data_IF_230263278049
#
_entry.id   IF_230263278049
#
_cell.length_a   1.000
_cell.length_b   1.000
_cell.length_c   1.000
_cell.angle_alpha   90.00
_cell.angle_beta   90.00
_cell.angle_gamma   90.00
#
_symmetry.space_group_name_H-M   'P 1'
#
loop_
_entity.id
_entity.type
_entity.pdbx_description
1 polymer ?
#
# COMPACT_ATOMS: atom_id res chain seq x y z
N UNK A 1 -2.50 -4.04 -10.10
CA UNK A 1 -4.51 -3.48 -9.96
C UNK A 1 -3.49 -1.78 -9.63
N UNK A 2 -4.81 -1.10 -9.96
CA UNK A 2 -4.72 0.65 -9.82
C UNK A 2 -5.39 0.85 -8.39
N UNK A 3 -5.17 2.04 -7.81
CA UNK A 3 -5.86 2.37 -6.88
C UNK A 3 -6.89 2.94 -7.06
N UNK A 4 -7.49 2.88 -8.11
CA UNK A 4 -9.15 3.24 -8.75
C UNK A 4 -9.92 1.88 -8.38
N UNK A 5 -8.88 0.57 -9.13
CA UNK A 5 -9.59 -0.77 -9.03
C UNK A 5 -10.08 -1.37 -7.28
N UNK A 6 -8.66 -0.96 -6.48
CA UNK A 6 -8.48 -1.59 -5.40
C UNK A 6 -9.99 -0.69 -4.58
N UNK A 7 -9.96 0.66 -4.29
CA UNK A 7 -11.28 1.28 -3.90
C UNK A 7 -12.43 1.10 -4.21
N UNK A 8 -12.72 0.68 -5.88
CA UNK A 8 -14.03 0.04 -6.25
C UNK A 8 -13.99 -1.30 -5.56
N UNK A 9 -13.32 -2.06 -5.36
CA UNK A 9 -13.71 -3.47 -5.14
C UNK A 9 -13.84 -3.38 -3.16
N UNK A 10 -12.74 -2.56 -2.97
CA UNK A 10 -13.24 -2.43 -1.05
C UNK A 10 -14.49 -1.59 -0.60
N UNK A 11 -15.14 -0.74 -1.70
CA UNK A 11 -16.19 -0.11 -1.52
C UNK A 11 -17.17 -1.17 -1.46
N UNK A 12 -16.97 -2.52 -2.57
CA UNK A 12 -18.33 -3.49 -2.79
C UNK A 12 -18.06 -4.27 -0.81
N UNK A 13 -17.41 -4.35 -0.66
CA UNK A 13 -17.23 -5.08 0.75
C UNK A 13 -16.73 -4.21 1.95
N UNK A 14 -17.75 -3.34 1.77
CA UNK A 14 -17.65 -2.29 3.13
C UNK A 14 -19.13 -2.90 3.80
N UNK A 15 -20.20 -2.93 3.03
CA UNK A 15 -21.28 -3.22 3.70
C UNK A 15 -21.22 -4.42 4.30
N UNK A 16 -20.29 -5.15 4.10
CA UNK A 16 -20.06 -6.85 4.82
C UNK A 16 -19.15 -6.41 6.45
N UNK A 17 -18.86 -5.35 6.67
CA UNK A 17 -17.93 -4.85 7.85
C UNK A 17 -17.15 -5.68 8.05
N UNK A 18 -16.46 -6.30 9.57
CA UNK A 18 -15.22 -7.05 9.84
C UNK A 18 -15.72 -8.57 8.87
N UNK A 19 -17.19 -8.96 8.40
CA UNK A 19 -16.79 -9.82 7.12
C UNK A 19 -16.34 -9.93 6.43
N UNK A 20 -15.72 -8.44 5.42
CA UNK A 20 -15.42 -8.31 4.35
C UNK A 20 -14.36 -9.23 3.92
N UNK A 21 -12.88 -9.72 5.05
CA UNK A 21 -11.60 -9.84 5.21
C UNK A 21 -11.86 -11.67 4.85
N UNK A 22 -12.98 -12.31 5.59
CA UNK A 22 -13.38 -13.58 5.55
C UNK A 22 -14.07 -14.14 3.99
N UNK A 23 -14.32 -13.20 2.88
CA UNK A 23 -14.92 -13.30 1.63
C UNK A 23 -13.45 -13.67 0.89
N UNK A 24 -13.38 -14.51 0.03
CA UNK A 24 -12.30 -14.61 -1.27
C UNK A 24 -12.05 -13.35 -1.99
N UNK A 25 -12.95 -12.50 -1.98
CA UNK A 25 -12.73 -10.78 -2.30
C UNK A 25 -11.99 -10.10 -1.16
N UNK A 26 -12.26 -10.09 -0.42
CA UNK A 26 -11.63 -9.38 0.60
C UNK A 26 -10.08 -9.85 0.96
N UNK A 27 -9.99 -11.30 0.81
CA UNK A 27 -8.41 -11.90 0.97
C UNK A 27 -7.76 -11.73 -0.11
N UNK A 28 -8.25 -11.30 -1.47
CA UNK A 28 -7.66 -11.16 -2.39
C UNK A 28 -7.26 -9.63 -2.29
N UNK A 29 -7.87 -8.87 -2.01
CA UNK A 29 -7.33 -7.08 -2.31
C UNK A 29 -6.18 -7.47 -0.89
N UNK A 30 -6.70 -7.96 0.39
CA UNK A 30 -5.00 -8.34 1.29
C UNK A 30 -3.69 -8.78 0.90
N UNK A 31 -4.26 -9.60 0.32
CA UNK A 31 -2.72 -10.10 -0.80
C UNK A 31 -2.25 -9.33 -1.46
N UNK A 32 -3.15 -8.57 -2.48
CA UNK A 32 -2.74 -7.19 -3.13
C UNK A 32 -1.70 -6.31 -2.19
N UNK A 33 -1.70 -6.24 -0.95
CA UNK A 33 -0.98 -5.51 -0.16
C UNK A 33 -0.41 -5.63 0.26
N UNK A 34 -0.03 -7.22 0.54
CA UNK A 34 1.15 -7.85 1.41
C UNK A 34 2.33 -8.19 0.09
N UNK A 35 1.48 -8.30 -1.27
CA UNK A 35 2.36 -8.29 -2.63
C UNK A 35 2.75 -7.05 -2.70
N UNK A 36 2.52 -6.00 -2.83
CA UNK A 36 3.04 -4.93 -2.85
C UNK A 36 4.10 -4.59 -1.62
N UNK A 37 4.25 -5.04 -0.18
CA UNK A 37 4.59 -4.67 0.75
C UNK A 37 6.33 -5.51 0.27
N UNK A 38 5.98 -6.66 0.13
CA UNK A 38 6.95 -7.34 -0.46
C UNK A 38 7.60 -6.98 -1.18
N UNK A 39 7.52 -6.95 -2.17
CA UNK A 39 7.70 -5.95 -3.86
C UNK A 39 8.87 -4.88 -2.88
N UNK A 40 8.41 -3.86 -1.77
CA UNK A 40 8.51 -2.47 -1.63
C UNK A 40 9.82 -2.73 -0.82
N UNK A 41 9.82 -4.05 0.47
CA UNK A 41 10.84 -4.71 1.16
C UNK A 41 11.97 -5.00 0.41
N UNK A 42 11.68 -5.92 -0.64
CA UNK A 42 12.77 -6.35 -1.65
C UNK A 42 13.59 -5.28 -2.59
N UNK A 43 13.04 -4.01 -2.79
CA UNK A 43 13.55 -3.03 -3.14
C UNK A 43 14.51 -2.35 -2.24
N UNK A 44 13.95 -1.98 -1.07
CA UNK A 44 15.32 -1.14 -0.22
C UNK A 44 15.90 -2.18 0.31
N UNK A 45 15.90 -3.53 0.41
CA UNK A 45 16.95 -4.40 0.52
C UNK A 45 18.24 -4.54 -0.45
N UNK A 46 17.78 -4.70 -1.49
CA UNK A 46 18.73 -4.43 -3.02
C UNK A 46 19.55 -2.98 -3.07
N UNK A 47 18.54 -1.98 -2.47
CA UNK A 47 19.11 -0.60 -2.86
C UNK A 47 20.24 -0.61 -1.50
N UNK A 48 20.00 -0.95 -0.47
CA UNK A 48 20.55 -1.14 0.87
C UNK A 48 22.21 -1.87 0.68
N UNK A 49 21.93 -3.04 -0.16
CA UNK A 49 23.32 -4.21 -0.25
C UNK A 49 23.85 -3.41 -0.90
N UNK A 50 23.13 -3.01 -2.23
CA UNK A 50 24.28 -1.54 -3.61
C UNK A 50 24.79 -0.51 -2.85
N UNK A 51 24.51 0.21 -1.35
CA UNK A 51 25.08 1.28 -0.97
C UNK A 51 24.28 2.41 -1.64
N UNK A 52 23.01 2.12 -2.20
CA UNK A 52 21.97 2.97 -2.60
C UNK A 52 21.40 4.09 -1.79
N UNK A 53 21.34 5.65 -1.70
CA UNK A 53 20.33 5.47 -0.94
C UNK A 53 19.03 5.14 -1.19
N UNK A 54 17.99 5.19 0.00
CA UNK A 54 16.89 4.27 0.25
C UNK A 54 15.94 5.54 -0.04
N UNK A 55 14.26 5.26 -0.56
CA UNK A 55 13.64 6.38 -1.22
C UNK A 55 12.66 6.78 0.27
N UNK A 56 12.93 5.68 1.35
CA UNK A 56 12.29 5.73 2.80
C UNK A 56 13.35 4.65 4.06
N UNK A 57 12.86 5.25 4.38
CA UNK A 57 13.77 4.55 5.45
C UNK A 57 12.87 3.85 6.64
N UNK A 58 12.06 3.00 6.41
CA UNK A 58 11.18 2.24 7.55
C UNK A 58 11.82 1.30 8.71
N UNK A 59 11.29 1.18 10.18
CA UNK A 59 11.82 0.36 11.27
C UNK A 59 11.04 -1.06 10.32
N UNK A 60 12.02 -2.09 11.34
CA UNK A 60 11.80 -3.34 10.97
C UNK A 60 10.41 -3.66 11.40
N UNK A 61 9.67 -2.82 12.84
CA UNK A 61 8.19 -2.94 13.79
C UNK A 61 7.56 -2.45 13.04
N UNK A 62 7.89 -2.00 11.38
CA UNK A 62 6.34 -0.83 11.01
C UNK A 62 5.03 -1.72 10.67
N UNK A 63 3.88 -1.35 10.99
CA UNK A 63 2.86 -1.83 10.83
C UNK A 63 1.64 -0.79 9.79
N UNK A 64 0.67 -1.62 9.08
CA UNK A 64 0.04 -0.21 8.44
C UNK A 64 -1.81 -1.24 8.79
N UNK A 65 -2.10 -0.35 9.35
CA UNK A 65 -3.55 -0.68 9.67
C UNK A 65 -4.77 -0.13 8.42
N UNK A 66 -6.00 -0.91 8.02
CA UNK A 66 -6.31 -1.08 6.82
C UNK A 66 -6.72 -0.01 6.84
N UNK A 67 -7.36 0.76 7.80
CA UNK A 67 -8.06 2.23 7.80
C UNK A 67 -6.84 3.64 7.28
N UNK A 68 -5.63 3.20 7.56
CA UNK A 68 -4.11 4.10 6.98
C UNK A 68 -4.19 3.55 5.68
N UNK A 69 -4.07 2.67 5.25
CA UNK A 69 -3.99 1.98 3.97
C UNK A 69 -5.11 2.89 3.19
N UNK A 70 -6.38 2.63 3.40
CA UNK A 70 -7.59 3.06 2.59
C UNK A 70 -7.48 4.70 2.76
N UNK A 71 -7.37 5.12 3.77
CA UNK A 71 -7.04 6.77 3.71
C UNK A 71 -6.15 7.67 2.69
N UNK A 72 -4.62 6.45 2.71
CA UNK A 72 -4.15 7.26 1.86
C UNK A 72 -4.27 7.13 0.11
N UNK A 73 -5.00 5.81 -0.06
CA UNK A 73 -5.59 5.73 -1.31
C UNK A 73 -6.77 6.65 -1.99
N UNK A 74 -7.75 7.08 -0.30
CA UNK A 74 -8.81 7.84 -1.11
C UNK A 74 -8.03 9.47 -1.19
N UNK A 75 -6.55 9.49 -0.49
CA UNK A 75 -5.96 11.42 -0.85
C UNK A 75 -5.52 11.33 -2.38
N UNK A 76 -5.55 10.20 -3.24
CA UNK A 76 -5.60 10.69 -4.28
C UNK A 76 -6.22 11.26 -5.80
N UNK A 77 -6.69 12.06 -6.09
CA UNK A 77 -7.78 13.37 -6.69
C UNK A 77 -8.35 11.66 -7.76
N UNK A 78 -9.57 11.98 -7.70
CA UNK A 78 -10.54 10.46 -8.30
C UNK A 78 -9.76 10.54 -9.92
N UNK A 79 -9.31 11.44 -10.23
CA UNK A 79 -8.98 11.58 -12.01
C UNK A 79 -7.73 10.97 -11.80
N UNK A 80 -6.88 10.61 -11.17
CA UNK A 80 -5.57 10.03 -11.36
C UNK A 80 -5.49 8.67 -10.56
N UNK A 81 -6.64 8.09 -10.12
CA UNK A 81 -6.31 6.69 -9.26
C UNK A 81 -6.64 5.55 -10.31
N UNK A 82 -6.77 5.50 -11.35
CA UNK A 82 -6.52 5.12 -12.74
C UNK A 82 -5.21 4.91 -13.15
N UNK A 83 -4.53 5.40 -12.74
CA UNK A 83 -2.97 6.14 -13.53
C UNK A 83 -2.24 5.89 -12.05
N UNK A 84 -2.80 5.53 -11.03
CA UNK A 84 -1.77 4.87 -10.03
C UNK A 84 -1.77 3.58 -9.50
N UNK A 85 -0.62 2.87 -9.68
CA UNK A 85 -0.76 1.16 -9.05
C UNK A 85 -0.60 1.26 -7.65
N UNK A 86 -1.26 0.13 -6.81
CA UNK A 86 -1.19 0.43 -5.37
C UNK A 86 0.23 0.15 -4.97
N UNK A 87 1.21 -0.76 -5.72
CA UNK A 87 2.78 -0.37 -5.24
C UNK A 87 2.91 1.33 -5.25
N UNK A 88 3.05 1.60 -6.41
CA UNK A 88 3.33 3.10 -6.17
C UNK A 88 2.83 3.75 -5.02
N UNK A 89 1.52 3.57 -4.97
CA UNK A 89 0.69 4.02 -3.69
C UNK A 89 1.31 3.68 -2.62
N UNK A 90 1.76 2.55 -2.63
CA UNK A 90 2.24 1.56 -1.15
C UNK A 90 3.91 2.41 -0.87
N UNK A 91 4.51 2.59 -1.84
CA UNK A 91 5.55 3.38 -2.14
C UNK A 91 5.57 4.87 -1.24
N UNK A 92 4.88 5.77 -1.87
CA UNK A 92 4.38 7.13 -1.36
C UNK A 92 4.19 7.27 -0.47
N UNK A 93 3.17 6.06 0.39
CA UNK A 93 2.93 5.98 1.98
C UNK A 93 4.23 5.88 2.74
N UNK A 94 4.89 4.95 2.31
CA UNK A 94 6.45 4.78 3.11
C UNK A 94 7.36 6.07 3.22
N UNK A 95 7.47 6.58 2.02
CA UNK A 95 8.17 7.89 2.01
C UNK A 95 7.65 8.92 3.37
N UNK A 96 5.73 8.83 2.88
CA UNK A 96 5.38 9.86 4.08
C UNK A 96 5.60 9.56 5.36
N UNK A 97 5.59 8.18 5.38
CA UNK A 97 5.41 7.77 7.30
C UNK A 97 6.99 7.44 7.36
N UNK A 98 7.82 7.61 6.97
CA UNK A 98 9.29 6.91 7.39
C UNK A 98 10.24 7.78 6.66
N UNK A 99 9.89 9.11 6.20
CA UNK A 99 10.86 9.70 5.94
C UNK A 99 12.68 9.76 6.08
N UNK A 100 13.25 9.45 5.25
CA UNK A 100 15.09 8.88 5.64
C UNK A 100 15.09 10.60 6.13
N UNK A 101 16.17 10.71 7.24
CA UNK A 101 17.07 11.78 7.49
C UNK A 101 17.81 12.16 6.71
N UNK A 102 17.52 13.73 6.81
CA UNK A 102 18.53 14.89 5.96
C UNK A 102 19.72 14.39 6.25
#
# INVERSE_FOLDING_TARGET
MSVAAFLARAGSLERLGPLALATPQGLQLKNEVIAAGRRYKARIDAERRAGRRTTSCPPESGSLSPEQWLAHLRSYPARVRGRVSIYAAFDALMKKRYPCPA
#
